data_IF_203729464841
#
_entry.id   IF_203729464841
#
_cell.length_a   1.000
_cell.length_b   1.000
_cell.length_c   1.000
_cell.angle_alpha   90.00
_cell.angle_beta   90.00
_cell.angle_gamma   90.00
#
_symmetry.space_group_name_H-M   'P 1'
#
loop_
_entity.id
_entity.type
_entity.pdbx_description
1 polymer ?
#
# COMPACT_ATOMS: atom_id res chain seq x y z
N UNK A 1 -36.95 14.16 24.21
CA UNK A 1 -35.93 13.08 24.77
C UNK A 1 -35.68 11.55 25.12
N UNK A 2 -36.13 11.15 23.82
CA UNK A 2 -36.45 9.39 23.76
C UNK A 2 -35.60 8.58 23.00
N UNK A 3 -34.57 9.42 22.24
CA UNK A 3 -33.84 8.45 21.36
C UNK A 3 -32.20 8.24 22.00
N UNK A 4 -31.85 9.02 22.57
CA UNK A 4 -30.60 8.69 23.34
C UNK A 4 -30.62 7.70 24.20
N UNK A 5 -31.82 7.68 24.53
CA UNK A 5 -32.05 6.70 25.81
C UNK A 5 -32.33 5.23 25.32
N UNK A 6 -32.15 5.08 24.25
CA UNK A 6 -32.16 3.64 23.30
C UNK A 6 -30.89 3.30 23.09
N UNK A 7 -30.13 3.86 23.26
CA UNK A 7 -28.61 3.93 22.88
C UNK A 7 -28.22 2.80 23.89
N UNK A 8 -27.74 2.07 23.77
CA UNK A 8 -27.20 0.88 25.25
C UNK A 8 -25.62 1.26 25.28
N UNK A 9 -24.53 1.71 24.31
CA UNK A 9 -23.13 2.06 24.13
C UNK A 9 -23.09 3.27 23.28
N UNK A 10 -22.12 4.19 23.63
CA UNK A 10 -21.94 4.91 22.21
C UNK A 10 -19.99 4.53 22.49
N UNK A 11 -19.73 4.04 20.91
CA UNK A 11 -18.26 3.70 20.63
C UNK A 11 -17.70 5.05 19.91
N UNK A 12 -16.81 5.79 20.81
CA UNK A 12 -15.70 6.85 20.06
C UNK A 12 -14.74 6.32 19.59
N UNK A 13 -14.53 6.60 18.57
CA UNK A 13 -13.70 6.08 17.56
C UNK A 13 -12.55 7.67 17.51
N UNK A 14 -10.83 7.24 18.00
CA UNK A 14 -9.82 8.08 17.83
C UNK A 14 -9.15 8.17 16.85
N UNK A 15 -8.67 9.15 16.45
CA UNK A 15 -7.88 9.57 15.49
C UNK A 15 -6.82 8.55 15.29
N UNK A 16 -6.43 7.99 14.29
CA UNK A 16 -5.58 7.07 13.83
C UNK A 16 -3.95 7.83 14.24
N UNK A 17 -2.67 6.76 14.96
CA UNK A 17 -1.41 7.97 15.09
C UNK A 17 -0.86 6.85 13.84
N UNK A 18 0.75 7.45 13.50
CA UNK A 18 1.54 6.73 12.27
C UNK A 18 1.47 5.71 12.32
N UNK A 19 2.00 4.66 13.57
CA UNK A 19 2.19 3.43 13.02
C UNK A 19 0.89 2.66 13.20
N UNK A 20 -0.38 2.82 13.54
CA UNK A 20 -1.75 2.64 12.76
C UNK A 20 -1.73 2.49 11.37
N UNK A 21 -1.88 3.59 10.70
CA UNK A 21 -1.54 3.94 9.04
C UNK A 21 -0.41 2.90 8.83
N UNK A 22 0.60 3.23 9.33
CA UNK A 22 1.71 1.93 8.68
C UNK A 22 1.36 0.66 8.46
N UNK A 23 0.34 0.39 9.82
CA UNK A 23 -0.28 -1.05 9.83
C UNK A 23 -0.92 -1.35 8.59
N UNK A 24 -2.21 -0.36 8.89
CA UNK A 24 -2.88 -0.62 7.61
C UNK A 24 -2.44 -0.50 6.42
N UNK A 25 -1.62 0.33 5.82
CA UNK A 25 -0.77 0.31 4.62
C UNK A 25 0.24 -0.89 4.26
N UNK A 26 0.59 -1.82 5.31
CA UNK A 26 1.14 -2.88 5.00
C UNK A 26 0.39 -4.18 5.10
N UNK A 27 -0.96 -3.91 5.41
CA UNK A 27 -2.35 -4.63 5.02
C UNK A 27 -2.84 -4.52 3.25
N UNK A 28 -2.36 -3.09 3.03
CA UNK A 28 -3.27 -2.88 1.64
C UNK A 28 -2.19 -3.33 0.79
N UNK A 29 -0.31 -3.37 1.28
CA UNK A 29 0.10 -3.74 0.53
C UNK A 29 0.50 -5.31 0.26
N UNK A 30 0.28 -5.90 1.48
CA UNK A 30 0.19 -7.66 1.37
C UNK A 30 -0.58 -7.41 0.25
N UNK A 31 -2.18 -7.17 0.21
CA UNK A 31 -3.40 -7.23 -0.58
C UNK A 31 -3.04 -7.43 -2.49
N UNK A 32 -2.43 -5.98 -2.40
CA UNK A 32 -1.65 -5.77 -3.81
C UNK A 32 -0.66 -7.08 -4.00
N UNK A 33 -0.19 -7.04 -3.29
CA UNK A 33 1.59 -8.57 -3.71
C UNK A 33 0.89 -9.50 -3.76
N UNK A 34 -0.45 -10.34 -2.74
CA UNK A 34 -1.31 -11.42 -3.65
C UNK A 34 -1.46 -11.32 -4.77
N UNK A 35 -2.17 -10.12 -5.45
CA UNK A 35 -3.05 -10.03 -6.83
C UNK A 35 -1.81 -9.65 -7.62
N UNK A 36 -0.84 -9.22 -7.38
CA UNK A 36 0.60 -9.01 -8.31
C UNK A 36 1.38 -10.51 -8.61
N UNK A 37 1.30 -11.22 -7.36
CA UNK A 37 2.23 -12.78 -7.73
C UNK A 37 0.70 -13.56 -8.58
N UNK A 38 -0.43 -13.27 -8.30
CA UNK A 38 -1.02 -14.17 -9.52
C UNK A 38 -1.31 -13.56 -10.82
N UNK A 39 -1.47 -12.40 -10.78
CA UNK A 39 -1.34 -11.98 -12.19
C UNK A 39 -0.29 -11.98 -13.15
N UNK A 40 0.85 -11.44 -12.38
CA UNK A 40 1.88 -10.73 -12.68
C UNK A 40 3.20 -12.06 -12.84
N UNK A 41 3.01 -13.00 -11.71
CA UNK A 41 3.93 -13.92 -11.62
C UNK A 41 5.37 -13.82 -10.60
N UNK A 42 5.34 -12.67 -10.57
CA UNK A 42 6.33 -12.09 -9.74
C UNK A 42 6.23 -11.88 -8.42
N UNK A 43 7.00 -11.07 -7.35
CA UNK A 43 7.15 -10.84 -6.20
C UNK A 43 6.68 -9.62 -5.89
N UNK A 44 6.25 -9.10 -4.97
CA UNK A 44 6.38 -7.89 -4.20
C UNK A 44 6.66 -7.76 -2.97
N UNK A 45 7.42 -6.52 -2.88
CA UNK A 45 8.44 -6.40 -1.56
C UNK A 45 8.14 -4.92 -1.28
N UNK A 46 8.05 -4.63 0.11
CA UNK A 46 8.50 -3.27 0.08
C UNK A 46 9.55 -3.45 1.64
N UNK A 47 10.26 -1.86 1.89
CA UNK A 47 10.86 -1.12 2.16
C UNK A 47 10.03 -0.61 3.59
N UNK A 48 10.57 -0.05 4.95
CA UNK A 48 9.81 0.68 5.59
C UNK A 48 9.91 2.16 5.00
N UNK A 49 10.47 2.84 4.04
CA UNK A 49 10.74 4.05 3.55
C UNK A 49 8.97 4.12 2.44
N UNK A 50 8.71 3.23 1.85
CA UNK A 50 7.40 2.88 1.36
C UNK A 50 6.34 2.84 2.33
N UNK A 51 6.27 2.43 3.08
CA UNK A 51 5.65 2.40 4.49
C UNK A 51 5.29 4.21 4.83
N UNK A 52 6.35 4.41 5.52
CA UNK A 52 6.81 6.24 5.88
C UNK A 52 6.04 7.04 4.67
N UNK A 53 5.93 6.79 3.61
CA UNK A 53 5.71 7.77 2.46
C UNK A 53 4.53 7.31 2.13
N UNK A 54 3.70 6.32 2.68
CA UNK A 54 2.03 5.79 2.89
C UNK A 54 1.50 6.68 3.70
N UNK A 55 2.42 6.65 4.87
CA UNK A 55 1.73 7.08 6.10
C UNK A 55 1.57 8.89 6.05
N UNK A 56 2.65 9.30 5.50
CA UNK A 56 3.01 11.00 5.31
C UNK A 56 1.44 11.24 4.37
N UNK A 57 1.64 10.42 3.07
CA UNK A 57 0.26 11.16 1.90
C UNK A 57 -0.75 9.99 1.73
N UNK A 58 -0.71 9.73 2.40
CA UNK A 58 -2.00 9.02 2.74
C UNK A 58 -3.17 8.61 3.79
N UNK A 59 -2.60 9.97 4.96
CA UNK A 59 -3.54 10.18 6.23
C UNK A 59 -3.96 11.43 5.89
N UNK A 60 -5.67 11.11 6.29
CA UNK A 60 -6.18 12.82 6.14
C UNK A 60 -7.06 12.86 7.13
N UNK A 61 -6.76 13.33 8.60
CA UNK A 61 -7.79 13.65 9.59
C UNK A 61 -9.02 13.65 9.39
N UNK A 62 -10.22 14.25 8.44
CA UNK A 62 -11.05 14.29 8.11
C UNK A 62 -11.13 13.02 7.49
N UNK A 63 -10.69 12.47 6.77
CA UNK A 63 -11.01 11.03 5.96
C UNK A 63 -10.67 10.16 6.69
N UNK A 64 -9.96 10.01 7.66
CA UNK A 64 -8.81 8.79 8.40
C UNK A 64 -8.40 8.07 7.02
N UNK A 65 -7.93 7.10 6.94
CA UNK A 65 -6.84 6.01 6.01
C UNK A 65 -7.77 5.97 4.98
N UNK A 66 -8.53 6.53 4.64
CA UNK A 66 -9.22 6.18 3.28
C UNK A 66 -8.23 6.70 1.99
N UNK A 67 -7.44 8.25 2.08
CA UNK A 67 -7.05 8.25 1.28
C UNK A 67 -5.70 7.40 1.22
N UNK A 68 -5.06 6.20 1.78
CA UNK A 68 -3.93 5.23 1.62
C UNK A 68 -4.71 4.59 0.58
N UNK A 69 -6.10 3.74 0.83
CA UNK A 69 -6.63 2.93 -0.42
C UNK A 69 -6.28 3.18 -1.90
N UNK A 70 -6.58 4.84 -1.63
CA UNK A 70 -6.28 5.88 -3.08
C UNK A 70 -4.97 5.53 -3.23
N UNK A 71 -4.16 5.38 -2.94
CA UNK A 71 -2.12 5.74 -2.81
C UNK A 71 -2.07 4.98 -3.75
N UNK A 72 -2.47 3.57 -2.93
CA UNK A 72 -2.27 2.02 -3.26
C UNK A 72 -2.81 2.15 -4.88
N UNK A 73 -4.28 2.06 -5.22
CA UNK A 73 -4.80 1.96 -6.54
C UNK A 73 -4.13 3.21 -7.66
N UNK A 74 -4.13 3.97 -7.16
CA UNK A 74 -3.59 5.24 -8.08
C UNK A 74 -2.14 5.49 -8.84
N UNK A 75 -1.59 5.36 -7.18
CA UNK A 75 -0.12 5.86 -7.74
C UNK A 75 1.12 4.49 -7.36
N UNK A 76 0.55 3.44 -6.95
CA UNK A 76 1.32 2.14 -6.51
C UNK A 76 1.12 1.29 -7.56
N UNK A 77 0.20 0.90 -7.84
CA UNK A 77 -0.45 0.50 -9.02
C UNK A 77 -0.38 0.76 -10.30
N UNK A 78 -0.34 2.01 -10.47
CA UNK A 78 0.08 2.44 -12.04
C UNK A 78 1.32 2.47 -12.15
N UNK A 79 2.28 2.81 -11.28
CA UNK A 79 4.13 2.95 -11.21
C UNK A 79 4.43 1.57 -11.40
N UNK A 80 3.79 0.28 -10.79
CA UNK A 80 3.66 -1.03 -11.40
C UNK A 80 3.38 -1.41 -12.82
N UNK A 81 2.18 -1.13 -12.72
CA UNK A 81 1.92 -1.07 -14.35
C UNK A 81 2.33 -0.49 -15.68
N UNK A 82 2.91 0.76 -15.43
CA UNK A 82 4.12 0.81 -16.22
C UNK A 82 5.41 0.15 -16.19
N UNK A 83 5.84 -0.03 -15.23
CA UNK A 83 6.89 -0.75 -16.00
C UNK A 83 6.71 -2.53 -16.35
N UNK A 84 5.43 -3.27 -16.13
CA UNK A 84 4.64 -4.34 -16.03
C UNK A 84 4.68 -3.74 -18.20
N UNK A 85 3.79 -2.61 -18.20
CA UNK A 85 4.32 -2.62 -19.73
C UNK A 85 5.16 -2.45 -20.87
N UNK A 86 6.20 -1.75 -20.36
CA UNK A 86 7.75 -1.76 -20.60
C UNK A 86 8.01 -2.76 -20.60
N UNK A 87 7.63 -3.99 -20.18
CA UNK A 87 8.73 -5.42 -19.86
C UNK A 87 9.59 -5.68 -18.99
N UNK A 88 9.20 -4.70 -18.29
CA UNK A 88 10.78 -4.40 -16.84
C UNK A 88 10.93 -5.48 -16.05
N UNK A 89 9.09 -5.84 -15.98
CA UNK A 89 8.96 -6.67 -14.73
C UNK A 89 8.46 -7.99 -15.21
N UNK A 90 9.00 -9.26 -15.00
CA UNK A 90 8.91 -10.40 -15.78
C UNK A 90 8.56 -11.64 -14.68
N UNK A 91 7.51 -12.75 -15.17
CA UNK A 91 7.33 -13.90 -14.50
C UNK A 91 9.10 -14.19 -13.41
N UNK A 92 8.78 -14.10 -12.13
CA UNK A 92 9.76 -14.77 -11.32
C UNK A 92 10.66 -13.73 -10.91
N UNK A 93 10.27 -12.48 -11.14
CA UNK A 93 11.41 -11.46 -10.67
C UNK A 93 10.95 -10.99 -9.30
N UNK A 94 11.49 -10.21 -8.26
CA UNK A 94 11.02 -10.02 -6.95
C UNK A 94 11.32 -8.31 -7.40
N UNK A 95 10.11 -7.61 -7.20
CA UNK A 95 9.89 -6.50 -6.93
C UNK A 95 9.84 -5.80 -5.72
N UNK A 96 11.20 -4.60 -5.42
CA UNK A 96 10.58 -3.95 -4.15
C UNK A 96 10.29 -2.55 -4.83
N UNK A 97 9.20 -2.11 -3.82
CA UNK A 97 8.77 -1.23 -3.45
C UNK A 97 9.30 0.26 -2.15
N UNK A 98 10.33 1.14 -2.89
CA UNK A 98 10.49 2.21 -2.10
C UNK A 98 10.12 3.81 -1.76
N UNK A 99 10.92 4.48 -1.19
CA UNK A 99 10.61 5.74 -1.34
C UNK A 99 11.84 6.96 -0.71
N UNK A 100 12.33 7.54 -1.45
CA UNK A 100 13.50 8.22 -1.78
C UNK A 100 12.87 9.61 -0.24
N UNK A 101 11.44 9.83 0.44
CA UNK A 101 10.61 10.31 0.76
C UNK A 101 10.15 11.68 0.00
N UNK A 102 9.96 11.50 -1.35
CA UNK A 102 9.64 12.55 -2.64
C UNK A 102 8.61 11.77 -3.20
N UNK A 103 9.15 10.67 -3.60
CA UNK A 103 8.25 9.98 -4.44
C UNK A 103 8.48 8.12 -4.18
N UNK A 104 7.63 7.61 -4.66
CA UNK A 104 7.57 5.91 -4.78
C UNK A 104 8.87 5.27 -6.01
N UNK A 105 9.39 4.38 -5.69
CA UNK A 105 10.60 3.90 -6.22
C UNK A 105 10.20 2.20 -6.72
N UNK A 106 10.40 2.12 -7.44
CA UNK A 106 10.42 0.15 -7.82
C UNK A 106 11.96 -0.13 -8.07
N UNK A 107 12.83 -0.94 -7.52
CA UNK A 107 13.56 -1.86 -7.66
C UNK A 107 13.34 -2.99 -8.40
N UNK A 108 13.60 -3.69 -9.41
CA UNK A 108 13.35 -5.05 -10.18
C UNK A 108 14.57 -5.77 -9.93
N UNK A 109 14.52 -6.95 -8.88
CA UNK A 109 15.82 -7.44 -9.17
C UNK A 109 15.32 -9.22 -9.53
N UNK A 110 15.54 -9.16 -10.80
CA UNK A 110 15.55 -10.44 -11.57
C UNK A 110 16.24 -11.39 -11.08
N UNK A 111 15.77 -12.62 -10.59
CA UNK A 111 16.04 -14.41 -10.93
C UNK A 111 17.29 -14.70 -11.91
N UNK A 112 18.29 -14.66 -11.48
CA UNK A 112 19.53 -14.77 -12.60
C UNK A 112 18.74 -16.15 -13.52
N UNK A 113 18.21 -15.99 -14.79
CA UNK A 113 18.22 -16.93 -16.04
C UNK A 113 19.27 -18.27 -15.14
N UNK A 114 18.19 -18.99 -14.71
CA UNK A 114 19.08 -20.80 -15.15
C UNK A 114 18.90 -20.83 -16.58
N UNK A 115 20.15 -20.94 -16.92
CA UNK A 115 19.89 -22.21 -18.74
C UNK A 115 19.37 -23.52 -18.29
#
# INVERSE_FOLDING_TARGET
PEFLNRIDEIIVFHALNKEQIKAIGEVLLKNLALRFRINVQANLRWDDGALDYMAENGYEPAYGARPLKRLVQGEIETLLSRQIIKGDIKPGDTVTLSSDGQQLTVKIDSKPSEE
#
